data_IF_310386750306
#
_entry.id   IF_310386750306
#
_cell.length_a   1.000
_cell.length_b   1.000
_cell.length_c   1.000
_cell.angle_alpha   90.00
_cell.angle_beta   90.00
_cell.angle_gamma   90.00
#
_symmetry.space_group_name_H-M   'P 1'
#
loop_
_entity.id
_entity.type
_entity.pdbx_description
1 polymer ?
#
# COMPACT_ATOMS: atom_id res chain seq x y z
N UNK A 1 22.31 17.13 -19.45
CA UNK A 1 22.62 17.53 -18.28
C UNK A 1 21.27 17.50 -17.16
N UNK A 2 21.98 16.52 -16.01
CA UNK A 2 20.96 16.41 -15.13
C UNK A 2 20.58 16.89 -14.11
N UNK A 3 19.46 17.54 -13.38
CA UNK A 3 19.40 18.01 -12.55
C UNK A 3 19.53 17.54 -11.51
N UNK A 4 20.31 17.77 -10.27
CA UNK A 4 20.15 16.30 -9.49
C UNK A 4 19.19 17.24 -8.55
N UNK A 5 18.73 18.46 -8.62
CA UNK A 5 17.71 18.80 -7.56
C UNK A 5 16.13 17.91 -7.83
N UNK A 6 15.97 17.04 -9.09
CA UNK A 6 14.72 16.19 -8.92
C UNK A 6 14.96 15.03 -8.47
N UNK A 7 15.80 14.39 -8.16
CA UNK A 7 16.25 13.08 -7.91
C UNK A 7 15.03 12.42 -6.93
N UNK A 8 14.97 13.33 -5.76
CA UNK A 8 13.89 12.83 -4.70
C UNK A 8 12.49 12.75 -4.75
N UNK A 9 12.23 14.05 -5.78
CA UNK A 9 10.75 13.84 -6.41
C UNK A 9 10.81 12.40 -6.95
N UNK A 10 11.68 12.37 -8.17
CA UNK A 10 11.64 11.22 -9.02
C UNK A 10 11.53 9.48 -8.27
N UNK A 11 12.27 9.70 -7.20
CA UNK A 11 12.21 8.33 -6.35
C UNK A 11 10.84 8.39 -5.53
N UNK A 12 10.62 9.43 -5.57
CA UNK A 12 9.28 9.19 -4.39
C UNK A 12 8.02 8.78 -5.24
N UNK A 13 8.47 9.65 -6.43
CA UNK A 13 7.06 9.10 -7.91
C UNK A 13 7.18 7.28 -8.34
N UNK A 14 8.53 7.32 -8.33
CA UNK A 14 8.84 5.60 -8.57
C UNK A 14 8.25 4.66 -7.34
N UNK A 15 9.06 5.01 -6.48
CA UNK A 15 8.40 3.93 -4.65
C UNK A 15 6.79 3.68 -5.49
N UNK A 16 5.79 5.15 -4.93
CA UNK A 16 4.75 5.05 -5.32
C UNK A 16 4.11 4.35 -6.17
N UNK A 17 4.47 4.38 -7.50
CA UNK A 17 3.99 3.66 -8.62
C UNK A 17 4.02 2.19 -8.35
N UNK A 18 5.29 1.79 -8.22
CA UNK A 18 5.74 0.64 -8.11
C UNK A 18 4.92 0.05 -7.05
N UNK A 19 4.89 0.51 -5.78
CA UNK A 19 3.49 -0.13 -4.87
C UNK A 19 2.02 -0.41 -5.11
N UNK A 20 1.80 1.01 -5.58
CA UNK A 20 0.24 1.01 -5.89
C UNK A 20 0.09 -0.21 -7.07
N UNK A 21 1.18 -0.34 -8.29
CA UNK A 21 0.87 -0.78 -9.06
C UNK A 21 0.95 -2.68 -8.78
N UNK A 22 1.91 -2.82 -7.68
CA UNK A 22 2.00 -4.17 -7.08
C UNK A 22 0.47 -4.36 -6.10
N UNK A 23 -0.22 -3.25 -5.65
CA UNK A 23 -1.43 -4.06 -4.97
C UNK A 23 -2.67 -4.09 -6.16
N UNK A 24 -2.51 -3.28 -7.41
CA UNK A 24 -3.20 -3.59 -8.08
C UNK A 24 -3.28 -5.06 -9.38
N UNK A 25 -1.84 -5.00 -9.07
CA UNK A 25 -1.66 -6.65 -9.98
C UNK A 25 -2.03 -7.47 -8.74
N UNK A 26 -2.01 -7.34 -7.56
CA UNK A 26 -2.71 -8.64 -6.46
C UNK A 26 -3.86 -8.25 -6.94
N UNK A 27 -4.58 -7.46 -6.80
CA UNK A 27 -6.37 -7.21 -7.06
C UNK A 27 -6.67 -8.09 -8.02
N UNK A 28 -6.00 -7.98 -9.66
CA UNK A 28 -6.20 -8.59 -10.81
C UNK A 28 -5.92 -9.92 -10.22
N UNK A 29 -4.77 -10.44 -9.76
CA UNK A 29 -4.68 -11.96 -9.56
C UNK A 29 -5.69 -12.53 -8.70
N UNK A 30 -6.70 -11.59 -8.17
CA UNK A 30 -7.58 -11.95 -6.95
C UNK A 30 -8.95 -12.21 -7.68
N UNK A 31 -9.51 -11.19 -8.22
CA UNK A 31 -10.31 -11.65 -9.68
C UNK A 31 -10.22 -12.49 -10.19
N UNK A 32 -9.14 -12.78 -11.54
CA UNK A 32 -9.03 -13.86 -12.21
C UNK A 32 -9.64 -14.95 -11.21
N UNK A 33 -8.66 -15.24 -10.46
CA UNK A 33 -8.91 -16.56 -9.40
C UNK A 33 -10.26 -16.70 -9.00
N UNK A 34 -10.89 -16.04 -8.73
CA UNK A 34 -12.58 -16.08 -7.98
C UNK A 34 -13.19 -16.46 -9.08
N UNK A 35 -12.79 -15.80 -10.18
CA UNK A 35 -13.59 -16.43 -11.24
C UNK A 35 -13.44 -17.67 -11.99
N UNK A 36 -12.03 -18.73 -12.07
CA UNK A 36 -11.44 -19.45 -12.28
C UNK A 36 -11.74 -20.21 -11.37
N UNK A 37 -11.41 -20.43 -10.12
CA UNK A 37 -11.73 -20.98 -9.10
C UNK A 37 -13.02 -21.43 -8.06
N UNK A 38 -13.22 -20.36 -8.01
CA UNK A 38 -14.69 -19.59 -7.20
C UNK A 38 -15.63 -19.93 -7.61
N UNK A 39 -16.11 -19.30 -8.99
CA UNK A 39 -17.05 -19.58 -9.75
C UNK A 39 -18.16 -18.41 -9.59
N UNK A 40 -17.62 -16.74 -9.15
CA UNK A 40 -17.68 -15.84 -9.10
C UNK A 40 -17.75 -15.14 -10.84
N UNK A 41 -18.83 -14.46 -10.97
CA UNK A 41 -19.04 -13.85 -12.46
C UNK A 41 -18.04 -12.99 -12.57
N UNK A 42 -17.31 -13.27 -14.31
CA UNK A 42 -16.80 -12.41 -14.71
C UNK A 42 -16.75 -10.83 -14.95
N UNK A 43 -18.19 -10.81 -14.12
CA UNK A 43 -18.22 -9.10 -13.92
C UNK A 43 -17.56 -8.45 -12.96
N UNK A 44 -16.94 -9.09 -12.23
CA UNK A 44 -15.80 -8.24 -10.86
C UNK A 44 -14.49 -8.24 -11.21
N UNK A 45 -14.47 -8.56 -12.75
CA UNK A 45 -13.17 -7.89 -12.96
C UNK A 45 -13.02 -6.67 -14.11
N UNK A 46 -14.72 -6.69 -14.00
CA UNK A 46 -14.41 -4.84 -15.10
C UNK A 46 -15.06 -3.60 -13.76
N UNK A 47 -15.62 -4.13 -12.67
CA UNK A 47 -16.35 -3.41 -11.75
C UNK A 47 -14.98 -3.48 -10.45
N UNK A 48 -13.94 -3.91 -10.36
CA UNK A 48 -13.09 -3.51 -9.66
C UNK A 48 -11.89 -2.64 -10.06
N UNK A 49 -11.60 -2.11 -11.03
CA UNK A 49 -11.07 -1.08 -11.19
C UNK A 49 -11.23 0.60 -11.11
N UNK A 50 -12.32 0.76 -11.19
CA UNK A 50 -13.45 1.74 -10.77
C UNK A 50 -13.35 1.85 -9.58
N UNK A 51 -13.49 0.82 -8.52
CA UNK A 51 -13.70 0.71 -7.05
C UNK A 51 -12.27 1.18 -6.67
N UNK A 52 -11.37 0.33 -7.44
CA UNK A 52 -9.54 0.77 -7.02
C UNK A 52 -9.20 2.22 -7.20
N UNK A 53 -9.57 2.54 -8.28
CA UNK A 53 -9.06 4.21 -8.39
C UNK A 53 -9.83 5.25 -7.86
N UNK A 54 -10.97 5.15 -7.63
CA UNK A 54 -12.03 5.90 -6.37
C UNK A 54 -11.09 5.71 -4.93
N UNK A 55 -10.89 4.63 -4.63
CA UNK A 55 -10.08 4.41 -3.22
C UNK A 55 -8.82 4.84 -3.17
N UNK A 56 -8.34 4.85 -4.55
CA UNK A 56 -6.60 5.22 -4.37
C UNK A 56 -6.57 6.58 -4.70
N UNK A 57 -7.43 7.76 -5.41
CA UNK A 57 -7.80 8.77 -5.52
C UNK A 57 -8.17 9.61 -4.37
N UNK A 58 -8.80 8.76 -3.31
CA UNK A 58 -9.08 9.10 -1.81
C UNK A 58 -8.01 9.39 -0.78
N UNK A 59 -6.90 8.16 -0.83
CA UNK A 59 -5.89 8.41 0.02
C UNK A 59 -5.47 9.51 -0.45
N UNK A 60 -4.93 10.40 -1.50
CA UNK A 60 -4.02 11.27 -2.11
C UNK A 60 -2.88 10.97 -2.15
N UNK A 61 -2.19 9.49 -2.20
CA UNK A 61 -0.94 9.73 -2.51
C UNK A 61 -0.17 9.56 -3.67
N UNK A 62 -1.29 10.19 -4.57
CA UNK A 62 -0.78 10.84 -5.87
C UNK A 62 -1.29 12.16 -5.82
N UNK A 63 -1.34 13.03 -4.87
CA UNK A 63 -0.74 14.52 -4.59
C UNK A 63 0.34 14.98 -4.99
N UNK A 64 0.79 16.09 -4.96
CA UNK A 64 1.70 16.63 -5.57
C UNK A 64 2.99 16.37 -4.27
N UNK A 65 2.37 16.86 -3.47
CA UNK A 65 2.49 17.19 -1.98
C UNK A 65 2.76 15.88 -0.50
N UNK A 66 2.32 14.90 -0.98
CA UNK A 66 2.20 13.19 -0.49
C UNK A 66 3.50 13.06 0.48
N UNK A 67 4.75 13.37 -0.85
CA UNK A 67 6.35 12.55 -0.90
C UNK A 67 6.66 13.62 0.42
N UNK A 68 6.22 15.08 0.36
CA UNK A 68 6.75 16.07 1.67
C UNK A 68 6.02 15.74 2.96
N UNK A 69 5.01 15.75 2.76
CA UNK A 69 4.02 15.50 3.73
C UNK A 69 4.38 14.33 4.63
N UNK A 70 4.85 13.18 3.57
CA UNK A 70 5.42 12.33 4.64
C UNK A 70 6.58 12.31 5.48
N UNK A 71 7.66 12.94 4.90
CA UNK A 71 8.51 13.32 5.58
C UNK A 71 8.25 14.36 6.58
N UNK A 72 7.66 15.18 6.95
CA UNK A 72 6.71 15.94 7.68
C UNK A 72 6.42 15.04 9.24
N UNK A 73 5.51 14.02 8.56
CA UNK A 73 4.57 13.59 9.32
C UNK A 73 6.04 12.57 10.21
N UNK A 74 6.52 12.07 9.46
CA UNK A 74 7.78 11.05 9.88
C UNK A 74 8.99 11.72 10.95
N UNK A 75 9.21 12.95 10.43
CA UNK A 75 9.86 13.80 11.85
C UNK A 75 9.14 14.25 12.86
N UNK A 76 7.91 15.18 12.67
CA UNK A 76 6.82 14.90 13.99
C UNK A 76 7.01 13.46 14.75
N UNK A 77 6.75 12.11 14.23
CA UNK A 77 6.66 10.97 14.66
C UNK A 77 8.06 10.95 15.86
N UNK A 78 9.43 11.17 15.19
CA UNK A 78 10.26 11.22 15.57
C UNK A 78 11.10 12.03 17.07
N UNK A 79 10.08 13.29 16.74
CA UNK A 79 10.20 14.35 18.16
C UNK A 79 9.38 13.87 19.21
N UNK A 80 8.18 13.55 18.55
CA UNK A 80 7.33 12.74 19.25
C UNK A 80 8.02 11.63 20.65
N UNK A 81 8.16 10.50 20.02
CA UNK A 81 9.02 9.36 20.21
C UNK A 81 10.91 10.18 20.94
N UNK A 82 10.98 10.96 21.02
CA UNK A 82 12.39 11.30 21.76
C UNK A 82 12.22 12.50 22.88
N UNK A 83 10.62 13.05 22.68
CA UNK A 83 9.83 13.72 23.80
C UNK A 83 9.40 12.33 25.00
N UNK A 84 9.03 11.73 24.43
CA UNK A 84 8.59 10.63 25.34
C UNK A 84 9.89 9.74 26.37
N UNK A 85 10.88 9.50 25.15
CA UNK A 85 12.35 8.91 25.27
C UNK A 85 13.06 9.90 26.72
N UNK A 86 13.09 11.25 26.25
CA UNK A 86 13.57 12.02 27.15
C UNK A 86 13.17 12.09 28.90
N UNK A 87 11.60 11.61 28.81
CA UNK A 87 11.02 11.58 30.07
C UNK A 87 11.56 10.41 31.02
N UNK A 88 12.41 9.50 29.72
CA UNK A 88 13.06 8.14 30.42
C UNK A 88 14.38 7.87 31.05
N UNK A 89 15.14 8.15 30.49
CA UNK A 89 16.60 8.84 31.26
C UNK A 89 17.68 9.32 29.60
N UNK A 90 18.19 9.22 30.45
CA UNK A 90 19.95 10.34 30.05
C UNK A 90 20.93 9.23 29.23
N UNK A 91 21.38 10.12 28.22
CA UNK A 91 23.11 8.98 27.86
C UNK A 91 22.53 8.38 26.48
N UNK A 92 23.02 7.85 25.28
CA UNK A 92 24.20 8.89 25.06
C UNK A 92 23.66 8.67 23.14
N UNK A 93 24.20 9.41 22.69
CA UNK A 93 24.21 9.81 21.09
C UNK A 93 25.08 8.45 20.12
N UNK A 94 24.54 8.22 18.95
CA UNK A 94 25.43 8.51 17.66
C UNK A 94 24.61 8.28 16.85
N UNK A 95 25.11 9.72 16.02
CA UNK A 95 24.16 9.38 14.56
C UNK A 95 24.70 8.41 13.44
N UNK A 96 23.49 7.96 12.59
CA UNK A 96 24.52 8.62 11.22
C UNK A 96 23.13 8.60 10.18
N UNK A 97 23.75 9.54 8.70
CA UNK A 97 23.19 9.81 8.10
C UNK A 97 22.33 8.15 6.98
N UNK A 98 21.76 7.77 6.53
CA UNK A 98 21.62 7.87 4.67
C UNK A 98 20.32 8.70 4.22
N UNK A 99 20.44 9.58 3.81
CA UNK A 99 19.24 10.52 3.44
C UNK A 99 18.28 9.96 2.54
N UNK A 100 19.01 9.12 1.56
CA UNK A 100 18.02 8.35 0.81
C UNK A 100 17.49 6.98 0.84
N UNK A 101 18.35 6.54 1.94
CA UNK A 101 17.65 5.11 2.14
C UNK A 101 16.76 5.62 3.15
N UNK A 102 16.90 6.68 4.31
CA UNK A 102 15.55 7.09 4.51
C UNK A 102 14.07 7.38 4.47
N UNK A 103 14.50 8.04 3.30
CA UNK A 103 13.57 8.89 2.43
C UNK A 103 12.80 7.54 1.69
N UNK A 104 13.67 6.58 1.19
CA UNK A 104 12.59 5.81 0.83
C UNK A 104 11.53 4.77 1.82
N UNK A 105 12.50 4.66 2.85
CA UNK A 105 11.66 3.72 4.08
C UNK A 105 10.56 4.81 4.70
N UNK A 106 10.80 6.17 4.62
CA UNK A 106 9.63 7.04 5.23
C UNK A 106 8.24 6.81 4.18
N UNK A 107 8.76 7.32 2.83
CA UNK A 107 7.57 6.80 1.89
C UNK A 107 6.84 5.51 1.89
N UNK A 108 7.61 4.34 2.19
CA UNK A 108 7.17 2.70 1.60
C UNK A 108 6.29 2.99 3.57
N UNK A 109 6.63 3.29 4.13
CA UNK A 109 5.97 3.01 5.39
C UNK A 109 4.63 4.20 5.82
N UNK A 110 4.71 5.24 4.60
CA UNK A 110 3.81 6.32 4.54
C UNK A 110 2.45 5.83 3.40
N UNK A 111 2.83 4.75 2.47
CA UNK A 111 2.15 3.91 1.80
C UNK A 111 1.44 2.82 1.87
N UNK A 112 2.01 2.43 3.44
CA UNK A 112 1.72 1.00 3.91
C UNK A 112 0.36 1.58 5.09
N UNK A 113 0.65 2.42 5.22
CA UNK A 113 -0.27 3.29 6.28
C UNK A 113 -1.79 3.48 5.44
N UNK A 114 -1.60 4.15 4.25
CA UNK A 114 -2.50 4.83 3.76
C UNK A 114 -3.50 3.50 2.61
N UNK A 115 -2.28 2.87 1.75
CA UNK A 115 -3.06 1.78 1.31
C UNK A 115 -2.15 0.52 1.96
N UNK A 116 -2.82 -0.09 3.08
CA UNK A 116 -2.72 -1.31 3.54
C UNK A 116 -2.29 -2.45 2.81
N UNK A 117 -2.01 -3.50 2.68
CA UNK A 117 -1.97 -4.70 2.18
C UNK A 117 -3.66 -5.19 1.81
N UNK A 118 -3.91 -5.73 3.35
CA UNK A 118 -5.32 -5.96 3.32
C UNK A 118 -6.55 -5.43 2.46
N UNK A 119 -6.46 -4.04 2.02
CA UNK A 119 -7.53 -3.48 0.90
C UNK A 119 -7.54 -4.55 -0.35
N UNK A 120 -6.98 -4.93 -0.76
CA UNK A 120 -6.41 -5.79 -1.72
C UNK A 120 -8.10 -6.92 -1.82
N UNK A 121 -7.75 -7.67 -0.40
CA UNK A 121 -9.37 -8.46 -0.28
C UNK A 121 -10.22 -7.66 0.02
N UNK A 122 -9.97 -6.27 0.61
CA UNK A 122 -11.39 -5.66 1.02
C UNK A 122 -12.09 -5.15 -0.60
N UNK A 123 -11.40 -5.02 -1.24
CA UNK A 123 -11.61 -4.10 -2.84
C UNK A 123 -12.27 -5.54 -3.20
N UNK A 124 -11.93 -6.75 -3.70
CA UNK A 124 -12.63 -7.72 -4.26
C UNK A 124 -13.81 -8.15 -3.49
N UNK A 125 -13.34 -8.30 -2.04
CA UNK A 125 -15.56 -8.52 -1.56
C UNK A 125 -16.30 -7.52 -1.81
N UNK A 126 -16.13 -6.13 -1.73
CA UNK A 126 -16.70 -5.17 -2.42
C UNK A 126 -17.15 -5.05 -3.83
N UNK A 127 -15.90 -5.43 -4.38
CA UNK A 127 -16.20 -5.70 -5.55
C UNK A 127 -17.83 -6.86 -5.71
N UNK A 128 -17.27 -8.14 -5.45
CA UNK A 128 -18.40 -8.69 -5.32
C UNK A 128 -19.83 -8.85 -4.42
N UNK A 129 -19.78 -7.66 -3.54
CA UNK A 129 -21.04 -7.28 -2.67
C UNK A 129 -21.97 -6.60 -3.82
N UNK A 130 -21.17 -6.12 -5.01
CA UNK A 130 -21.96 -4.79 -5.63
C UNK A 130 -22.29 -5.60 -7.01
N UNK A 131 -21.92 -7.04 -7.21
CA UNK A 131 -22.72 -7.58 -8.22
C UNK A 131 -23.32 -8.44 -7.40
N UNK A 132 -23.20 -8.53 -6.31
CA UNK A 132 -24.30 -9.51 -5.84
C UNK A 132 -23.99 -10.75 -5.56
N UNK A 133 -22.80 -11.25 -5.52
CA UNK A 133 -22.51 -12.85 -5.60
C UNK A 133 -22.46 -13.22 -3.94
N UNK A 134 -22.77 -14.49 -3.96
CA UNK A 134 -22.61 -14.87 -2.72
C UNK A 134 -21.21 -15.15 -1.99
N UNK A 135 -20.48 -14.22 -1.84
CA UNK A 135 -19.52 -14.47 -1.13
C UNK A 135 -18.91 -13.67 0.31
N UNK A 136 -18.34 -14.40 1.17
CA UNK A 136 -18.76 -13.98 2.23
C UNK A 136 -17.37 -12.91 2.74
N UNK A 137 -17.25 -12.30 3.61
CA UNK A 137 -15.95 -11.24 4.11
C UNK A 137 -15.13 -12.65 4.91
N UNK A 138 -15.93 -13.44 5.08
CA UNK A 138 -14.79 -14.57 5.57
C UNK A 138 -14.66 -15.93 5.25
N UNK A 139 -15.10 -15.83 3.44
CA UNK A 139 -14.79 -16.56 2.09
C UNK A 139 -13.67 -15.67 1.94
N UNK A 140 -13.51 -14.80 1.53
CA UNK A 140 -12.16 -13.81 0.78
C UNK A 140 -10.80 -14.25 1.95
N UNK A 141 -11.35 -13.58 3.23
CA UNK A 141 -10.36 -14.16 4.12
C UNK A 141 -9.42 -15.70 4.45
N UNK A 142 -9.99 -16.72 4.56
CA UNK A 142 -10.73 -18.17 4.61
C UNK A 142 -9.59 -18.27 3.38
N UNK A 143 -10.22 -18.11 2.15
CA UNK A 143 -9.57 -18.60 0.70
C UNK A 143 -7.63 -17.67 0.46
N UNK A 144 -7.95 -16.33 1.29
CA UNK A 144 -6.86 -16.20 1.11
C UNK A 144 -6.00 -16.76 1.83
N UNK A 145 -6.22 -17.14 3.65
CA UNK A 145 -5.24 -17.40 4.35
C UNK A 145 -4.70 -19.08 4.24
N UNK A 146 -5.70 -19.99 3.31
CA UNK A 146 -5.55 -20.69 2.80
C UNK A 146 -4.14 -20.89 1.23
N UNK A 147 -4.25 -19.87 0.69
CA UNK A 147 -3.71 -19.65 -0.69
C UNK A 147 -4.26 -20.28 -1.49
N UNK A 148 -5.31 -20.29 -1.50
CA UNK A 148 -5.78 -20.71 -2.46
C UNK A 148 -6.71 -19.12 -3.32
N UNK A 149 -6.94 -18.26 -2.61
CA UNK A 149 -6.47 -16.48 -2.91
C UNK A 149 -5.14 -16.13 -3.29
N UNK A 150 -4.74 -15.36 -4.29
CA UNK A 150 -3.54 -14.79 -4.31
C UNK A 150 -3.57 -13.74 -3.49
N UNK A 151 -2.86 -13.65 -2.60
CA UNK A 151 -2.75 -12.44 -1.55
C UNK A 151 -1.28 -12.36 -0.67
N UNK A 152 -0.78 -13.08 0.41
CA UNK A 152 0.73 -13.37 0.87
C UNK A 152 1.80 -13.75 -0.67
N UNK A 153 1.15 -14.70 -1.14
CA UNK A 153 2.06 -15.36 -2.61
C UNK A 153 2.54 -14.08 -3.57
N UNK A 154 1.23 -13.81 -3.92
CA UNK A 154 1.36 -12.59 -4.76
C UNK A 154 2.03 -11.62 -4.31
N UNK A 155 1.88 -10.74 -3.08
CA UNK A 155 2.61 -9.84 -2.46
C UNK A 155 4.33 -10.53 -2.36
N UNK A 156 4.64 -11.47 -2.01
CA UNK A 156 5.98 -11.79 -2.22
C UNK A 156 6.88 -11.94 -3.24
N UNK A 157 6.00 -11.75 -4.86
CA UNK A 157 6.54 -11.94 -5.96
C UNK A 157 6.99 -10.61 -6.20
N UNK A 158 6.51 -9.81 -5.93
CA UNK A 158 6.71 -8.65 -6.58
C UNK A 158 7.88 -7.97 -5.53
N UNK A 159 8.30 -8.24 -4.53
CA UNK A 159 9.97 -7.78 -3.90
C UNK A 159 10.91 -8.32 -4.75
#
# INVERSE_FOLDING_TARGET
>A
MYDVSELPDRLAAHIREYYVQGLQTIIQLQCESLVENFGVSPLICRIVGPIWLRFVASTRVFEREWASEAILLADARSLKEKAKKLKLKKESSTLPAPEKIEMSRVWTDSLKRRLPLRITLAMVFLACYVIREPVLATDISTWAGQGSLPYLTAFLSMQ
#
